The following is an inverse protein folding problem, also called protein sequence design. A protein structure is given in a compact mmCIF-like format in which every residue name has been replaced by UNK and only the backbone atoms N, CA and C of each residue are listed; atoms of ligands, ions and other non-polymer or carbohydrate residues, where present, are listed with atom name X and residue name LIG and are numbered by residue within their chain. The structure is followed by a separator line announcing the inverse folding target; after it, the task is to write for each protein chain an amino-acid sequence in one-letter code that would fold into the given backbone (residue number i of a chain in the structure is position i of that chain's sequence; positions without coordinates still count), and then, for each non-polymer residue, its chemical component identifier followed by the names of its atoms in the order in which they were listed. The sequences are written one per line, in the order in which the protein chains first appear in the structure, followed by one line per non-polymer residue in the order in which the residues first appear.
data_IF_847025939143
#
_entry.id   IF_847025939143
#
_cell.length_a   1.000
_cell.length_b   1.000
_cell.length_c   1.000
_cell.angle_alpha   90.00
_cell.angle_beta   90.00
_cell.angle_gamma   90.00
#
_symmetry.space_group_name_H-M   'P 1'
#
loop_
_entity.id
_entity.type
_entity.pdbx_description
1 polymer ?
#
# COMPACT_ATOMS: atom_id res chain seq x y z
N UNK A 1 -70.70 -52.26 7.46
CA UNK A 1 -71.07 -50.95 7.93
C UNK A 1 -69.61 -50.70 8.90
N UNK A 2 -68.87 -49.52 8.75
CA UNK A 2 -68.16 -48.78 9.51
C UNK A 2 -67.08 -49.47 10.08
N UNK A 3 -65.62 -49.22 9.26
CA UNK A 3 -64.04 -49.40 9.73
C UNK A 3 -64.11 -48.69 11.46
N UNK A 4 -62.40 -49.08 12.13
CA UNK A 4 -62.10 -48.39 12.55
C UNK A 4 -60.38 -48.12 12.07
N UNK A 5 -59.91 -46.91 12.28
CA UNK A 5 -58.44 -46.46 11.42
C UNK A 5 -57.19 -46.61 12.52
N UNK A 6 -56.31 -47.19 11.58
CA UNK A 6 -54.99 -46.76 12.32
C UNK A 6 -54.23 -45.62 12.34
N UNK A 7 -53.63 -45.15 13.97
CA UNK A 7 -52.98 -44.19 13.49
C UNK A 7 -51.65 -44.39 12.56
N UNK A 8 -51.83 -43.45 12.24
CA UNK A 8 -49.94 -42.54 11.17
C UNK A 8 -49.41 -41.50 11.85
N UNK A 9 -48.35 -41.59 12.54
CA UNK A 9 -47.48 -40.62 13.24
C UNK A 9 -46.61 -40.35 11.98
N UNK A 10 -47.15 -39.09 11.30
CA UNK A 10 -46.37 -38.31 10.09
C UNK A 10 -45.63 -37.25 11.18
N UNK A 11 -44.21 -38.08 11.41
CA UNK A 11 -43.00 -37.01 11.44
C UNK A 11 -42.65 -36.19 10.72
N UNK A 12 -43.09 -34.95 10.38
CA UNK A 12 -43.08 -33.94 9.33
C UNK A 12 -41.22 -33.41 9.41
N UNK A 13 -39.96 -34.05 9.18
CA UNK A 13 -38.63 -33.56 8.84
C UNK A 13 -39.00 -32.10 8.21
N UNK A 14 -38.93 -30.83 8.62
CA UNK A 14 -38.82 -29.88 7.93
C UNK A 14 -37.07 -29.88 7.70
N UNK A 15 -36.90 -30.14 6.32
CA UNK A 15 -35.58 -29.74 5.67
C UNK A 15 -35.43 -28.69 5.79
N UNK A 16 -35.02 -27.15 6.02
CA UNK A 16 -34.62 -26.10 5.93
C UNK A 16 -33.23 -26.04 4.65
N UNK A 17 -33.65 -25.75 3.66
CA UNK A 17 -32.36 -25.79 2.90
C UNK A 17 -31.86 -24.42 3.05
N UNK A 18 -30.72 -24.52 4.23
CA UNK A 18 -30.05 -23.23 3.88
C UNK A 18 -29.64 -23.19 3.35
N UNK A 19 -29.99 -21.54 1.93
CA UNK A 19 -28.87 -21.43 0.96
C UNK A 19 -28.30 -20.11 1.69
N UNK A 20 -26.73 -20.97 1.81
CA UNK A 20 -25.95 -19.38 1.61
C UNK A 20 -25.78 -19.28 0.35
N UNK A 21 -25.73 -17.82 0.43
CA UNK A 21 -25.47 -16.92 -0.98
C UNK A 21 -24.29 -16.85 -0.22
N UNK A 22 -23.22 -17.47 -0.59
CA UNK A 22 -21.90 -16.95 -0.59
C UNK A 22 -21.59 -16.13 -2.24
N UNK A 23 -21.96 -14.53 -1.73
CA UNK A 23 -21.83 -14.10 -2.68
C UNK A 23 -19.99 -13.85 -3.23
N UNK A 24 -20.25 -14.94 -4.12
CA UNK A 24 -18.27 -14.71 -4.79
C UNK A 24 -17.69 -13.19 -4.55
N UNK A 25 -17.08 -12.59 -3.97
CA UNK A 25 -16.46 -11.30 -4.52
C UNK A 25 -16.10 -11.73 -5.72
N UNK A 26 -16.89 -10.83 -6.88
CA UNK A 26 -16.57 -10.64 -8.09
C UNK A 26 -15.30 -9.30 -7.90
N UNK A 27 -14.03 -9.59 -7.64
CA UNK A 27 -12.95 -8.46 -6.94
C UNK A 27 -12.34 -8.54 -8.72
N UNK A 28 -11.52 -7.41 -9.17
CA UNK A 28 -10.29 -7.34 -10.00
C UNK A 28 -9.22 -7.33 -9.76
N UNK A 29 -8.06 -8.16 -10.28
CA UNK A 29 -6.68 -7.78 -10.18
C UNK A 29 -6.45 -5.99 -10.38
N UNK A 30 -5.92 -5.17 -9.45
CA UNK A 30 -5.34 -3.99 -9.70
C UNK A 30 -4.09 -4.34 -9.66
N UNK A 31 -3.19 -4.03 -10.59
CA UNK A 31 -1.57 -3.83 -10.88
C UNK A 31 -1.14 -1.97 -10.78
N UNK A 32 -0.13 -2.40 -9.75
CA UNK A 32 0.51 -1.35 -9.97
C UNK A 32 2.01 -1.23 -10.13
N UNK A 33 2.62 -0.32 -10.77
CA UNK A 33 4.01 -0.37 -10.68
C UNK A 33 5.18 0.65 -10.05
N UNK A 34 5.96 0.23 -9.27
CA UNK A 34 5.99 1.08 -8.24
C UNK A 34 7.69 0.72 -7.48
N UNK A 35 8.14 1.95 -8.26
CA UNK A 35 10.11 2.17 -7.81
C UNK A 35 10.27 2.91 -6.22
N UNK A 36 10.86 2.08 -5.87
CA UNK A 36 11.83 2.94 -4.86
C UNK A 36 13.28 3.79 -5.27
N UNK A 37 12.65 5.00 -5.03
CA UNK A 37 13.89 5.73 -5.96
C UNK A 37 14.39 7.01 -5.43
N UNK A 38 16.13 7.26 -5.19
CA UNK A 38 16.62 8.51 -4.41
C UNK A 38 16.47 9.78 -5.43
N UNK A 39 16.24 10.61 -4.71
CA UNK A 39 15.97 11.73 -5.25
C UNK A 39 15.85 13.25 -4.57
N UNK A 40 16.66 14.14 -5.06
CA UNK A 40 16.94 14.83 -3.48
C UNK A 40 15.12 15.92 -3.58
N UNK A 41 15.01 15.96 -2.16
CA UNK A 41 13.92 16.31 -1.55
C UNK A 41 14.01 17.65 -0.77
N UNK A 42 13.58 18.59 -1.16
CA UNK A 42 13.24 20.30 -1.09
C UNK A 42 12.73 20.57 -0.03
N UNK A 43 12.29 20.47 1.12
CA UNK A 43 11.59 21.07 2.15
C UNK A 43 11.16 22.59 2.22
N UNK A 44 11.82 23.31 1.41
CA UNK A 44 11.80 24.72 1.42
C UNK A 44 11.95 25.49 0.06
N UNK A 45 11.22 24.58 -1.12
CA UNK A 45 11.22 24.90 -2.25
C UNK A 45 10.94 26.15 -2.94
N UNK A 46 9.89 26.88 -2.39
CA UNK A 46 9.81 28.73 -2.67
C UNK A 46 11.49 29.63 -2.37
N UNK A 47 11.69 29.17 -1.57
CA UNK A 47 12.71 30.17 -0.55
C UNK A 47 12.12 31.12 0.03
N UNK A 48 10.71 30.73 0.45
CA UNK A 48 10.28 32.11 1.42
C UNK A 48 9.23 31.30 2.52
N UNK A 49 9.54 32.12 3.69
CA UNK A 49 8.48 31.83 5.01
C UNK A 49 7.53 32.31 4.59
N UNK A 50 6.39 31.49 3.69
CA UNK A 50 5.32 31.62 3.10
C UNK A 50 3.96 32.72 4.64
N UNK A 51 4.40 32.14 5.52
CA UNK A 51 3.54 32.62 6.53
C UNK A 51 3.85 34.02 6.73
N UNK A 52 5.45 34.97 6.66
CA UNK A 52 5.77 36.10 7.16
C UNK A 52 5.75 36.82 6.06
N UNK A 53 6.29 36.09 4.73
CA UNK A 53 5.92 37.08 3.41
C UNK A 53 7.71 37.36 3.31
N UNK A 54 8.26 36.50 4.19
CA UNK A 54 9.66 37.07 3.92
C UNK A 54 10.92 35.96 3.20
N UNK A 55 12.30 36.22 3.05
CA UNK A 55 13.35 34.85 2.25
C UNK A 55 13.54 34.60 3.97
N UNK A 56 14.11 33.20 3.66
CA UNK A 56 13.91 32.22 4.69
C UNK A 56 14.86 32.62 5.72
N UNK A 57 16.35 33.96 4.92
CA UNK A 57 17.30 34.16 5.59
C UNK A 57 17.23 35.57 6.49
N UNK A 58 15.68 35.91 6.46
CA UNK A 58 15.10 36.80 7.05
C UNK A 58 14.35 36.64 8.18
N UNK A 59 13.64 35.34 7.94
CA UNK A 59 12.97 34.63 9.28
C UNK A 59 13.97 33.65 9.86
N UNK A 60 14.22 34.46 11.26
CA UNK A 60 15.04 33.81 12.27
C UNK A 60 14.67 31.85 12.45
N UNK A 61 13.37 31.39 12.46
CA UNK A 61 12.82 29.86 13.04
C UNK A 61 13.08 29.41 11.07
N UNK A 62 13.02 30.19 9.86
CA UNK A 62 13.11 29.51 8.96
C UNK A 62 14.56 29.01 8.55
N UNK A 63 15.17 29.89 8.83
CA UNK A 63 16.69 29.88 8.67
C UNK A 63 17.80 28.83 10.21
N UNK A 64 17.05 29.29 11.05
CA UNK A 64 17.30 28.11 11.99
C UNK A 64 17.25 26.30 11.63
N UNK A 65 16.41 26.02 10.74
CA UNK A 65 16.44 25.23 10.30
C UNK A 65 16.86 24.62 8.75
N UNK A 66 16.69 25.67 7.47
CA UNK A 66 17.36 25.92 6.27
C UNK A 66 18.72 25.73 6.19
N UNK A 67 19.68 26.71 6.90
CA UNK A 67 20.62 27.01 6.92
C UNK A 67 21.35 25.98 6.11
N UNK A 68 22.10 25.90 5.31
CA UNK A 68 23.61 25.35 4.43
C UNK A 68 24.65 25.68 5.23
N UNK A 69 25.47 25.30 6.01
CA UNK A 69 26.77 25.49 6.27
C UNK A 69 27.67 24.43 6.80
N UNK A 70 29.14 24.38 6.98
CA UNK A 70 29.87 23.09 7.36
C UNK A 70 29.81 22.35 8.89
N UNK A 71 28.52 22.64 8.92
CA UNK A 71 27.53 21.95 10.46
C UNK A 71 26.20 21.65 9.93
N UNK A 72 25.71 22.18 9.42
CA UNK A 72 23.83 21.52 8.71
C UNK A 72 23.97 21.29 7.09
N UNK A 73 23.58 20.62 6.97
CA UNK A 73 23.13 19.95 5.35
C UNK A 73 22.01 20.66 4.52
N UNK A 74 21.22 21.80 5.38
CA UNK A 74 20.21 22.84 4.71
C UNK A 74 18.64 22.37 4.71
N UNK A 75 18.17 22.82 3.71
CA UNK A 75 16.59 22.25 3.87
C UNK A 75 16.24 20.80 2.22
N UNK A 76 17.78 20.69 2.06
CA UNK A 76 18.00 19.33 0.61
C UNK A 76 18.25 18.21 1.19
N UNK A 77 17.31 17.42 1.20
CA UNK A 77 18.07 16.38 1.17
C UNK A 77 18.16 14.59 0.39
N UNK A 78 18.76 13.95 0.08
CA UNK A 78 18.54 12.97 -0.60
C UNK A 78 17.46 11.82 -0.07
N UNK A 79 16.43 11.59 -0.83
CA UNK A 79 15.36 10.31 -0.25
C UNK A 79 15.05 9.52 -0.94
N UNK A 80 15.19 7.75 -0.23
CA UNK A 80 14.20 6.96 -1.33
C UNK A 80 12.97 7.07 -1.10
N UNK A 81 11.94 7.98 -2.07
CA UNK A 81 10.80 7.94 -2.19
C UNK A 81 10.24 6.45 -3.39
N UNK A 82 9.02 6.19 -3.32
CA UNK A 82 8.29 5.87 -3.90
C UNK A 82 7.40 6.55 -4.92
N UNK A 83 8.04 5.95 -6.37
CA UNK A 83 7.58 6.68 -7.63
C UNK A 83 6.34 5.17 -8.58
N UNK A 84 5.61 6.17 -8.79
CA UNK A 84 4.55 4.74 -9.48
C UNK A 84 5.45 5.09 -11.07
N UNK A 85 5.57 4.15 -11.90
CA UNK A 85 5.19 3.88 -13.30
C UNK A 85 4.18 2.97 -14.17
N UNK A 86 4.49 3.56 -15.37
CA UNK A 86 3.40 2.97 -16.35
C UNK A 86 3.46 1.60 -16.36
N UNK A 87 4.75 0.88 -16.42
CA UNK A 87 4.64 -0.49 -17.17
C UNK A 87 5.84 -0.96 -16.11
N UNK A 88 6.24 -2.66 -16.53
CA UNK A 88 7.24 -3.01 -16.03
C UNK A 88 8.28 -2.80 -16.81
N UNK A 89 8.55 -2.09 -17.16
CA UNK A 89 10.02 -1.70 -17.64
C UNK A 89 10.05 -0.38 -16.73
N UNK A 90 9.57 -0.08 -15.97
CA UNK A 90 10.06 1.60 -15.15
C UNK A 90 10.95 3.02 -16.02
N UNK A 91 10.39 2.87 -16.95
CA UNK A 91 10.93 3.74 -18.24
C UNK A 91 10.07 5.36 -17.35
N UNK A 92 8.84 4.93 -17.44
CA UNK A 92 8.07 6.41 -17.62
C UNK A 92 7.39 6.35 -16.39
N UNK A 93 7.67 7.72 -15.42
CA UNK A 93 6.75 7.93 -14.05
C UNK A 93 5.67 8.12 -14.78
N UNK A 94 4.54 7.65 -13.86
CA UNK A 94 3.44 7.77 -13.87
C UNK A 94 3.02 9.53 -13.65
N UNK A 95 2.02 9.94 -14.24
CA UNK A 95 1.30 11.24 -14.02
C UNK A 95 1.10 11.23 -12.28
N UNK A 96 1.33 12.27 -11.24
CA UNK A 96 1.04 12.36 -10.14
C UNK A 96 1.10 14.09 -9.57
N UNK A 97 -0.34 14.18 -8.80
CA UNK A 97 -0.67 16.03 -8.24
C UNK A 97 0.63 15.75 -7.73
N UNK A 98 0.71 17.95 -8.07
CA UNK A 98 2.10 17.99 -7.68
C UNK A 98 1.60 18.16 -5.88
N UNK A 99 0.60 17.93 -5.15
CA UNK A 99 0.28 18.44 -4.06
C UNK A 99 0.57 16.99 -2.86
N UNK A 100 0.39 15.98 -3.74
CA UNK A 100 1.01 14.67 -2.85
C UNK A 100 2.87 15.11 -2.17
N UNK A 101 3.37 15.55 -2.71
CA UNK A 101 4.77 16.02 -2.16
C UNK A 101 5.86 14.64 -2.48
N UNK A 102 6.31 14.56 -1.17
CA UNK A 102 6.98 13.29 -0.96
C UNK A 102 6.54 12.20 -0.91
N UNK A 103 5.21 11.82 -0.68
CA UNK A 103 4.48 10.41 -0.63
C UNK A 103 4.56 9.86 -2.03
N UNK A 104 4.29 8.42 -1.41
CA UNK A 104 4.28 7.44 -2.85
C UNK A 104 2.96 7.71 -3.83
N UNK A 105 2.77 6.97 -4.42
CA UNK A 105 1.40 6.94 -5.43
C UNK A 105 0.36 6.34 -4.73
N UNK A 106 -1.07 6.93 -4.84
CA UNK A 106 -2.38 6.71 -4.55
C UNK A 106 -3.22 5.36 -4.56
N UNK A 107 -2.85 4.16 -4.01
CA UNK A 107 -2.99 2.59 -4.53
C UNK A 107 -5.08 2.49 -3.90
N UNK A 108 -4.98 2.74 -4.96
CA UNK A 108 -6.78 2.47 -4.62
C UNK A 108 -7.54 0.37 -5.03
N UNK A 109 -8.34 0.30 -4.07
CA UNK A 109 -8.90 -0.65 -4.53
C UNK A 109 -10.16 -1.20 -3.80
N UNK A 110 -11.28 -1.78 -4.16
CA UNK A 110 -12.64 -2.31 -3.23
C UNK A 110 -12.65 -3.65 -2.83
N UNK A 111 -13.22 -3.63 -2.07
CA UNK A 111 -13.66 -4.85 -1.40
C UNK A 111 -13.88 -5.84 -2.03
N UNK A 112 -12.92 -7.14 -1.75
CA UNK A 112 -12.82 -8.59 -2.89
C UNK A 112 -11.62 -8.20 -4.09
N UNK A 113 -11.28 -7.17 -4.34
CA UNK A 113 -10.06 -6.78 -5.62
C UNK A 113 -8.63 -7.43 -4.55
N UNK A 114 -7.90 -7.76 -5.83
CA UNK A 114 -6.38 -8.38 -5.53
C UNK A 114 -5.92 -6.98 -5.67
N UNK A 115 -4.81 -6.47 -4.85
CA UNK A 115 -3.58 -5.34 -5.46
C UNK A 115 -2.53 -6.19 -5.62
N UNK A 116 -2.08 -5.86 -6.71
CA UNK A 116 -1.13 -6.27 -7.09
C UNK A 116 0.44 -5.32 -7.22
N UNK A 117 1.38 -5.20 -6.54
CA UNK A 117 2.43 -4.12 -6.62
C UNK A 117 3.58 -4.96 -7.22
N UNK A 118 3.82 -4.30 -8.40
CA UNK A 118 5.55 -4.66 -8.90
C UNK A 118 6.29 -3.75 -8.25
N UNK A 119 6.85 -4.30 -7.52
CA UNK A 119 7.93 -3.51 -6.71
C UNK A 119 9.39 -3.42 -7.62
N UNK A 120 9.89 -2.54 -7.65
CA UNK A 120 11.83 -2.64 -7.96
C UNK A 120 12.28 -1.50 -7.40
N UNK A 121 13.09 -1.89 -6.14
CA UNK A 121 14.19 -1.31 -5.61
C UNK A 121 15.25 -0.61 -6.49
N UNK A 122 15.09 0.87 -6.76
CA UNK A 122 15.88 1.72 -7.62
C UNK A 122 17.14 2.17 -6.80
N UNK A 123 17.15 2.35 -5.59
CA UNK A 123 17.82 3.07 -4.69
C UNK A 123 19.02 1.98 -3.99
N UNK A 124 19.91 2.40 -2.86
CA UNK A 124 20.98 2.08 -2.81
C UNK A 124 21.03 1.11 -1.50
N UNK A 125 19.81 1.56 -0.82
CA UNK A 125 19.59 0.53 -0.01
C UNK A 125 18.45 -0.55 -0.28
N UNK A 126 18.52 -1.88 0.45
CA UNK A 126 17.32 -2.91 0.49
C UNK A 126 16.44 -2.09 0.94
N UNK A 127 15.32 -1.99 0.81
CA UNK A 127 13.93 -1.52 0.67
C UNK A 127 12.86 -2.66 0.55
N UNK A 128 11.67 -2.53 0.76
CA UNK A 128 10.40 -3.50 0.67
C UNK A 128 9.04 -2.53 0.80
N UNK A 129 7.54 -2.75 0.61
CA UNK A 129 6.55 -2.41 0.83
C UNK A 129 5.89 -3.02 1.70
N UNK A 130 5.15 -2.57 2.72
CA UNK A 130 4.10 -2.95 3.86
C UNK A 130 2.80 -2.51 3.65
N UNK A 131 1.88 -3.52 3.50
CA UNK A 131 0.59 -2.35 3.30
C UNK A 131 -0.05 -2.84 4.87
N UNK A 132 -0.86 -1.52 4.95
CA UNK A 132 -2.01 -1.50 6.20
C UNK A 132 -3.22 -1.60 5.51
N UNK A 133 -3.91 -2.30 6.16
CA UNK A 133 -5.42 -2.79 6.43
C UNK A 133 -5.70 -3.77 5.08
N UNK A 134 -4.69 -4.43 4.47
CA UNK A 134 -4.83 -5.28 3.25
C UNK A 134 -4.76 -7.16 3.78
N UNK A 135 -5.01 -8.04 3.35
CA UNK A 135 -4.69 -9.37 4.13
C UNK A 135 -3.70 -9.66 2.77
N UNK A 136 -2.51 -10.46 3.38
CA UNK A 136 -1.50 -11.10 2.51
C UNK A 136 -0.87 -12.37 3.10
N UNK A 137 0.04 -13.10 2.33
CA UNK A 137 0.85 -14.21 3.21
C UNK A 137 1.89 -13.80 3.63
N UNK A 138 2.89 -14.57 4.09
CA UNK A 138 3.91 -13.54 4.88
C UNK A 138 5.35 -13.39 4.33
N UNK A 139 5.10 -14.25 2.62
CA UNK A 139 5.78 -13.43 1.30
C UNK A 139 6.01 -12.46 1.31
N UNK A 140 4.86 -11.84 0.94
CA UNK A 140 4.17 -10.63 0.56
C UNK A 140 3.62 -9.40 1.84
N UNK A 141 4.23 -10.03 3.34
CA UNK A 141 4.11 -8.93 4.13
C UNK A 141 4.97 -7.67 3.79
N UNK A 142 6.16 -7.75 3.53
CA UNK A 142 7.59 -6.93 3.54
C UNK A 142 8.09 -6.50 4.75
N UNK A 143 8.13 -7.15 5.95
CA UNK A 143 8.88 -7.24 6.92
C UNK A 143 10.28 -8.58 6.97
N UNK A 144 10.73 -8.13 7.54
CA UNK A 144 11.76 -9.12 7.64
C UNK A 144 11.61 -9.53 9.31
N UNK A 145 11.72 -10.64 9.43
CA UNK A 145 11.57 -11.01 11.04
C UNK A 145 13.02 -12.11 11.22
N UNK A 146 13.35 -12.60 12.29
CA UNK A 146 14.26 -13.98 12.68
C UNK A 146 13.65 -15.01 12.13
N UNK A 147 14.21 -15.45 11.44
CA UNK A 147 13.69 -16.78 11.21
C UNK A 147 12.50 -17.37 10.46
N UNK A 148 12.07 -16.12 9.51
CA UNK A 148 11.25 -15.40 8.30
C UNK A 148 11.72 -14.71 7.06
N UNK A 149 12.64 -15.14 7.22
CA UNK A 149 13.48 -14.43 5.64
C UNK A 149 12.83 -14.71 4.54
N UNK A 150 11.57 -13.87 3.75
CA UNK A 150 11.68 -13.84 2.52
C UNK A 150 12.04 -13.33 1.37
N UNK A 151 12.28 -13.30 0.21
CA UNK A 151 12.91 -12.27 -0.77
C UNK A 151 11.97 -10.90 -0.38
N UNK A 152 10.58 -10.67 -0.91
CA UNK A 152 9.51 -9.72 -0.31
C UNK A 152 10.07 -8.64 0.96
N UNK A 153 10.72 -9.00 1.74
CA UNK A 153 10.81 -8.35 2.82
C UNK A 153 11.94 -7.72 3.01
N UNK A 154 13.01 -7.77 2.19
CA UNK A 154 14.43 -7.04 2.04
C UNK A 154 14.69 -7.16 0.77
N UNK A 155 14.21 -6.14 -0.29
CA UNK A 155 14.51 -6.28 -1.56
C UNK A 155 16.17 -5.61 -2.15
N UNK A 156 16.50 -6.27 -2.46
CA UNK A 156 18.23 -5.70 -2.84
C UNK A 156 17.84 -4.74 -3.91
N UNK A 157 18.98 -3.32 -3.88
CA UNK A 157 19.45 -2.69 -4.60
C UNK A 157 19.46 -3.50 -6.31
N UNK A 158 18.40 -2.93 -7.33
CA UNK A 158 18.36 -3.08 -8.68
C UNK A 158 17.08 -4.31 -9.01
N UNK A 159 16.95 -5.10 -7.81
CA UNK A 159 15.95 -6.30 -7.68
C UNK A 159 14.84 -5.93 -7.76
N UNK A 160 13.63 -6.84 -8.25
CA UNK A 160 11.92 -6.63 -8.32
C UNK A 160 11.48 -7.96 -7.80
N UNK A 161 10.09 -7.18 -6.65
CA UNK A 161 9.29 -8.25 -6.16
C UNK A 161 7.91 -7.47 -6.69
N UNK A 162 7.27 -8.66 -6.73
CA UNK A 162 5.87 -8.66 -6.74
C UNK A 162 4.86 -8.92 -5.32
N UNK A 163 4.19 -7.79 -4.62
CA UNK A 163 3.64 -8.39 -3.56
C UNK A 163 1.96 -8.37 -4.39
N UNK A 164 1.57 -9.33 -3.61
CA UNK A 164 -0.03 -9.47 -4.03
C UNK A 164 -0.97 -9.73 -2.47
N UNK A 165 -1.52 -8.23 -2.18
CA UNK A 165 -2.99 -8.26 -1.54
C UNK A 165 -4.25 -8.12 -1.27
N UNK A 166 -5.02 -9.08 -0.39
CA UNK A 166 -6.06 -8.97 -0.74
C UNK A 166 -7.05 -7.98 -0.11
N UNK A 167 -7.72 -7.50 -0.54
CA UNK A 167 -8.83 -6.61 0.00
C UNK A 167 -10.17 -7.05 0.96
N UNK A 168 -10.07 -7.58 1.79
CA UNK A 168 -10.38 -8.45 2.68
C UNK A 168 -12.42 -7.29 2.52
N UNK A 169 -13.36 -8.46 3.31
CA UNK A 169 -15.15 -8.13 3.44
C UNK A 169 -14.48 -7.53 4.90
N UNK A 170 -15.52 -6.61 5.16
CA UNK A 170 -15.60 -6.24 6.65
C UNK A 170 -15.85 -7.26 7.95
N UNK A 171 -15.87 -8.34 7.32
CA UNK A 171 -16.64 -9.96 8.24
C UNK A 171 -15.15 -10.29 7.91
N UNK A 172 -13.91 -10.44 7.47
CA UNK A 172 -13.02 -10.92 7.58
C UNK A 172 -11.74 -10.97 8.11
N UNK A 173 -11.84 -9.51 9.19
CA UNK A 173 -10.85 -8.97 9.88
C UNK A 173 -10.74 -9.94 11.46
N UNK A 174 -11.59 -10.78 11.51
CA UNK A 174 -11.27 -11.33 13.14
C UNK A 174 -10.43 -12.76 13.20
#
# INVERSE_FOLDING_TARGET
MLFPVPWGLAVSTFFMLQFTFSAALNGTIRTYYVGAVEEDWDYMPTGIDLINGVEIDQSPQAAAVAAHNGQRIGHVYTKAMFREFTDDTFAVQARRPQWLGMLGPVIRAEVGDTVEVIFKNMASNNHSMHPHGLRYSKPNEGVAMAGQEFSGNSVPPGETWTYTWEVPGRHDLS
#
